data_IF_915322438835
#
_entry.id   IF_915322438835
#
_cell.length_a   1.000
_cell.length_b   1.000
_cell.length_c   1.000
_cell.angle_alpha   90.00
_cell.angle_beta   90.00
_cell.angle_gamma   90.00
#
_symmetry.space_group_name_H-M   'P 1'
#
loop_
_entity.id
_entity.type
_entity.pdbx_description
1 polymer ?
#
# COMPACT_ATOMS: atom_id res chain seq x y z
N UNK A 1 -11.04 1.65 -6.44
CA UNK A 1 -10.66 1.08 -4.97
C UNK A 1 -10.48 2.27 -3.87
N UNK A 2 -10.93 1.79 -2.78
CA UNK A 2 -11.29 3.00 -1.81
C UNK A 2 -10.06 2.93 -0.22
N UNK A 3 -9.13 1.74 -0.68
CA UNK A 3 -8.27 1.24 0.32
C UNK A 3 -7.72 -0.24 0.36
N UNK A 4 -7.14 -0.36 1.37
CA UNK A 4 -7.05 -1.84 1.86
C UNK A 4 -7.54 -1.96 3.28
N UNK A 5 -8.51 -3.06 3.26
CA UNK A 5 -8.81 -3.04 5.16
C UNK A 5 -7.89 -4.16 5.60
N UNK A 6 -7.06 -4.61 6.49
CA UNK A 6 -6.42 -5.40 6.97
C UNK A 6 -7.49 -6.02 7.71
N UNK A 7 -7.36 -7.76 7.83
CA UNK A 7 -8.57 -8.09 8.68
C UNK A 7 -7.44 -9.79 9.37
N UNK A 8 -7.64 -9.36 10.61
CA UNK A 8 -7.00 -10.64 11.91
C UNK A 8 -8.57 -11.33 11.87
N UNK A 9 -8.25 -12.81 11.84
CA UNK A 9 -9.15 -13.82 12.11
C UNK A 9 -9.19 -15.32 12.05
N UNK A 10 -8.03 -14.92 13.52
CA UNK A 10 -7.88 -16.62 13.51
C UNK A 10 -8.36 -17.89 14.14
N UNK A 11 -8.01 -19.08 13.77
CA UNK A 11 -8.87 -19.94 13.99
C UNK A 11 -8.86 -20.13 15.62
N UNK A 12 -10.41 -20.25 15.88
CA UNK A 12 -10.73 -20.82 17.30
C UNK A 12 -10.87 -18.98 18.06
N UNK A 13 -10.70 -18.08 17.22
CA UNK A 13 -10.96 -16.83 17.90
C UNK A 13 -12.27 -16.58 17.83
N UNK A 14 -13.15 -15.75 18.95
CA UNK A 14 -14.39 -15.41 18.89
C UNK A 14 -14.26 -14.10 17.91
N UNK A 15 -13.23 -13.31 17.59
CA UNK A 15 -13.29 -12.09 17.41
C UNK A 15 -12.76 -11.61 16.03
N UNK A 16 -12.93 -10.84 15.46
CA UNK A 16 -12.26 -10.56 14.18
C UNK A 16 -11.80 -8.98 14.34
N UNK A 17 -10.70 -8.81 14.14
CA UNK A 17 -10.37 -7.50 13.62
C UNK A 17 -10.15 -6.66 12.68
N UNK A 18 -11.10 -5.63 11.83
CA UNK A 18 -10.55 -5.08 10.90
C UNK A 18 -9.93 -3.99 10.78
N UNK A 19 -9.21 -3.24 9.96
CA UNK A 19 -8.77 -2.49 10.07
C UNK A 19 -8.26 -1.52 8.74
N UNK A 20 -8.88 -0.61 8.25
CA UNK A 20 -8.77 0.35 6.88
C UNK A 20 -8.13 1.60 6.63
N UNK A 21 -7.26 0.93 5.91
CA UNK A 21 -6.52 2.06 5.06
C UNK A 21 -6.40 2.70 3.98
N UNK A 22 -6.67 3.85 3.77
CA UNK A 22 -6.61 4.14 2.37
C UNK A 22 -5.50 5.77 2.18
N UNK A 23 -5.43 5.85 0.81
CA UNK A 23 -4.33 6.68 0.13
C UNK A 23 -5.37 8.01 -0.20
N UNK A 24 -4.50 9.32 0.25
CA UNK A 24 -4.93 10.35 0.01
C UNK A 24 -3.63 11.18 -0.33
N UNK A 25 -3.64 11.79 -1.71
CA UNK A 25 -2.33 12.22 -2.63
C UNK A 25 -0.81 11.29 -2.26
N UNK A 26 -0.09 11.94 -1.59
CA UNK A 26 1.13 10.74 -1.51
C UNK A 26 1.23 10.05 0.16
N UNK A 27 0.16 10.02 1.04
CA UNK A 27 0.02 9.58 1.90
C UNK A 27 -1.01 8.46 2.59
N UNK A 28 -0.74 7.24 2.69
CA UNK A 28 -2.34 6.01 3.12
C UNK A 28 -2.00 6.37 4.69
N UNK A 29 -3.37 6.72 5.47
CA UNK A 29 -3.58 6.49 6.70
C UNK A 29 -4.74 5.78 7.29
N UNK A 30 -4.80 5.23 8.17
CA UNK A 30 -6.16 4.59 8.64
C UNK A 30 -7.40 5.72 8.63
N UNK A 31 -8.27 5.17 8.34
CA UNK A 31 -9.39 5.86 8.02
C UNK A 31 -10.66 5.34 9.70
N UNK A 32 -10.62 3.63 9.31
CA UNK A 32 -11.12 3.04 10.43
C UNK A 32 -10.91 1.93 11.26
N UNK A 33 -11.16 1.69 12.29
CA UNK A 33 -10.91 0.30 13.15
C UNK A 33 -11.92 -0.09 13.52
N UNK A 34 -12.13 -1.32 13.52
CA UNK A 34 -13.24 -2.29 14.28
C UNK A 34 -12.94 -3.64 14.59
N UNK A 35 -13.64 -3.91 15.86
CA UNK A 35 -13.15 -5.52 16.64
C UNK A 35 -14.61 -5.57 16.50
N UNK A 36 -14.82 -7.23 15.83
CA UNK A 36 -16.63 -7.48 15.76
C UNK A 36 -16.10 -8.95 16.69
N UNK A 37 -17.26 -9.31 17.96
CA UNK A 37 -17.12 -10.33 18.73
C UNK A 37 -18.48 -11.33 18.02
N UNK A 38 -17.84 -12.45 17.37
CA UNK A 38 -18.61 -12.84 15.91
C UNK A 38 -19.17 -14.27 16.92
N UNK A 39 -18.69 -14.44 18.38
CA UNK A 39 -19.56 -15.95 19.26
C UNK A 39 -20.97 -14.84 19.50
N UNK A 40 -21.12 -13.33 19.55
CA UNK A 40 -22.57 -13.26 20.03
C UNK A 40 -23.60 -12.96 18.63
N UNK A 41 -23.27 -12.48 17.59
CA UNK A 41 -23.72 -12.21 16.56
C UNK A 41 -23.00 -11.80 14.95
N UNK A 42 -23.10 -13.70 14.64
CA UNK A 42 -22.63 -13.66 13.56
C UNK A 42 -23.01 -13.09 11.96
N UNK A 43 -23.99 -12.72 11.77
CA UNK A 43 -24.34 -11.53 11.12
C UNK A 43 -24.67 -10.46 11.02
N UNK A 44 -24.28 -10.07 12.53
CA UNK A 44 -23.84 -8.30 12.57
C UNK A 44 -21.84 -8.03 12.00
N UNK A 45 -21.47 -9.56 12.28
CA UNK A 45 -20.06 -10.05 12.09
C UNK A 45 -19.75 -9.94 10.74
N UNK A 46 -21.02 -10.91 9.76
CA UNK A 46 -20.72 -10.58 8.31
C UNK A 46 -21.32 -9.46 7.47
N UNK A 47 -21.89 -8.35 8.23
CA UNK A 47 -22.15 -7.18 7.49
C UNK A 47 -21.27 -6.30 7.95
N UNK A 48 -20.35 -6.07 8.96
CA UNK A 48 -19.67 -6.00 9.49
C UNK A 48 -18.14 -5.55 8.56
N UNK A 49 -17.96 -7.17 8.03
CA UNK A 49 -16.96 -7.28 7.18
C UNK A 49 -17.25 -7.45 5.74
N UNK A 50 -18.22 -7.44 5.21
CA UNK A 50 -18.62 -6.66 4.05
C UNK A 50 -18.90 -4.90 4.06
N UNK A 51 -19.29 -4.06 4.94
CA UNK A 51 -19.32 -3.04 4.69
C UNK A 51 -17.74 -2.05 4.61
N UNK A 52 -17.01 -2.78 5.58
CA UNK A 52 -15.87 -2.43 5.83
C UNK A 52 -14.78 -2.77 4.65
N UNK A 53 -15.26 -3.94 4.00
CA UNK A 53 -14.16 -4.02 2.91
C UNK A 53 -14.58 -3.90 1.84
N UNK A 54 -15.71 -3.38 1.42
CA UNK A 54 -16.60 -2.78 0.13
C UNK A 54 -15.52 -1.86 -0.29
N UNK A 55 -14.95 -2.05 -2.02
CA UNK A 55 -14.50 -1.14 -2.57
C UNK A 55 -12.75 -1.59 -2.12
N UNK A 56 -12.43 -1.98 -1.04
CA UNK A 56 -11.07 -2.44 -0.95
C UNK A 56 -10.42 -3.65 -1.47
N UNK A 57 -9.41 -3.48 -1.31
CA UNK A 57 -8.32 -4.82 -1.02
C UNK A 57 -8.43 -5.28 0.44
N UNK A 58 -8.15 -6.75 -0.06
CA UNK A 58 -7.78 -7.42 1.59
C UNK A 58 -6.95 -7.91 1.20
N UNK A 59 -6.10 -7.28 2.95
CA UNK A 59 -4.85 -7.90 3.22
C UNK A 59 -5.34 -8.99 4.52
N UNK A 60 -4.60 -9.82 4.88
CA UNK A 60 -4.65 -10.77 6.08
C UNK A 60 -3.49 -10.45 6.57
N UNK A 61 -3.78 -11.08 8.00
CA UNK A 61 -2.58 -11.74 9.24
C UNK A 61 -2.01 -12.82 9.06
N UNK A 62 -0.91 -13.04 9.13
CA UNK A 62 -0.02 -14.64 9.47
C UNK A 62 -1.51 -15.62 9.94
N UNK A 63 -1.77 -16.86 9.62
CA UNK A 63 -2.62 -17.87 10.52
C UNK A 63 -4.03 -17.40 10.05
N UNK A 64 -5.09 -15.80 9.87
CA UNK A 64 -5.64 -15.71 9.58
C UNK A 64 -6.70 -16.70 8.76
N UNK A 65 -7.95 -17.16 8.67
CA UNK A 65 -9.05 -17.61 8.20
C UNK A 65 -10.09 -16.60 7.53
N UNK A 66 -10.52 -17.04 6.75
CA UNK A 66 -11.48 -15.90 5.97
C UNK A 66 -12.46 -16.95 5.40
N UNK A 67 -12.82 -18.42 6.09
CA UNK A 67 -13.62 -19.30 5.61
C UNK A 67 -14.99 -18.98 6.46
N UNK A 68 -16.30 -18.57 5.13
CA UNK A 68 -17.30 -18.37 5.60
C UNK A 68 -17.29 -16.50 5.70
N UNK A 69 -16.47 -15.87 5.73
CA UNK A 69 -16.62 -14.05 5.31
C UNK A 69 -16.96 -14.19 4.19
N UNK A 70 -17.25 -12.56 4.04
CA UNK A 70 -18.05 -12.22 2.58
C UNK A 70 -16.48 -11.12 1.98
N UNK A 71 -15.74 -12.15 1.75
CA UNK A 71 -14.32 -11.89 1.02
C UNK A 71 -14.44 -12.91 -0.42
N UNK A 72 -14.26 -11.74 -1.16
CA UNK A 72 -13.88 -12.53 -2.71
C UNK A 72 -12.70 -12.78 -3.10
N UNK A 73 -11.92 -13.69 -4.05
CA UNK A 73 -10.28 -13.68 -4.29
C UNK A 73 -9.07 -14.00 -3.41
N UNK A 74 -8.46 -14.32 -3.90
CA UNK A 74 -7.26 -14.30 -2.94
C UNK A 74 -6.76 -13.03 -2.36
N UNK A 75 -6.56 -13.13 -0.71
CA UNK A 75 -6.53 -11.89 -0.34
C UNK A 75 -4.80 -11.43 -0.44
N UNK A 76 -4.16 -10.52 0.01
CA UNK A 76 -2.60 -10.08 0.32
C UNK A 76 -2.48 -10.62 1.43
N UNK A 77 -1.25 -10.51 1.40
CA UNK A 77 -0.32 -11.38 2.49
C UNK A 77 0.58 -10.47 3.15
N UNK A 78 1.58 -10.17 4.21
CA UNK A 78 2.78 -9.76 4.37
C UNK A 78 3.92 -10.13 3.33
N UNK A 79 3.63 -10.77 2.53
CA UNK A 79 4.60 -11.08 1.24
C UNK A 79 4.64 -10.28 0.53
N UNK A 80 3.27 -10.01 0.18
CA UNK A 80 3.03 -8.68 -0.67
C UNK A 80 3.34 -7.46 -0.20
N UNK A 81 3.13 -7.10 0.80
CA UNK A 81 3.99 -6.08 1.23
C UNK A 81 4.88 -5.67 1.21
N UNK A 82 6.11 -6.82 1.53
CA UNK A 82 7.32 -7.23 1.04
C UNK A 82 7.93 -6.71 -0.29
N UNK A 83 6.94 -7.55 -0.92
CA UNK A 83 7.11 -7.14 -2.60
C UNK A 83 6.82 -5.99 -3.32
N UNK A 84 6.29 -5.31 -2.40
CA UNK A 84 5.90 -4.11 -2.60
C UNK A 84 7.23 -2.88 -2.11
N UNK A 85 7.75 -2.95 -1.06
CA UNK A 85 8.74 -2.46 -0.44
C UNK A 85 9.69 -3.06 -1.53
N UNK A 86 10.07 -4.09 -2.09
CA UNK A 86 11.59 -4.21 -2.61
C UNK A 86 11.34 -3.60 -4.23
N UNK A 87 9.80 -3.40 -4.68
CA UNK A 87 9.42 -3.00 -5.93
C UNK A 87 9.77 -1.62 -6.11
N UNK A 88 9.24 -0.92 -4.56
CA UNK A 88 9.37 0.79 -4.59
C UNK A 88 11.06 0.95 -4.30
N UNK A 89 11.75 0.20 -3.31
CA UNK A 89 13.16 0.70 -3.78
C UNK A 89 14.15 0.49 -4.79
N UNK A 90 13.59 -0.36 -6.21
CA UNK A 90 14.16 -0.68 -7.14
C UNK A 90 13.46 0.42 -7.87
N UNK A 91 12.30 1.11 -8.05
CA UNK A 91 11.83 2.41 -8.38
C UNK A 91 12.61 3.81 -8.10
N UNK A 92 13.17 3.52 -7.25
CA UNK A 92 13.90 4.40 -6.38
C UNK A 92 15.10 4.80 -7.27
N UNK A 93 15.94 3.42 -7.07
CA UNK A 93 17.22 3.08 -7.80
C UNK A 93 16.99 3.80 -9.23
N UNK A 94 16.10 3.56 -9.88
CA UNK A 94 15.66 3.72 -11.50
C UNK A 94 15.84 5.13 -11.55
N UNK A 95 14.98 5.94 -10.59
CA UNK A 95 14.51 7.54 -11.14
C UNK A 95 15.88 8.11 -10.41
N UNK A 96 16.74 7.61 -9.61
CA UNK A 96 18.39 8.23 -8.76
C UNK A 96 19.22 8.15 -10.62
N UNK A 97 19.05 6.90 -10.74
CA UNK A 97 19.74 6.78 -12.30
C UNK A 97 19.90 7.26 -13.35
N UNK A 98 18.39 7.66 -13.33
CA UNK A 98 17.89 8.34 -14.79
C UNK A 98 18.44 10.40 -14.58
N UNK A 99 17.92 10.71 -13.04
CA UNK A 99 18.66 11.88 -12.46
C UNK A 99 19.80 12.18 -13.03
N UNK A 100 20.85 11.11 -12.04
CA UNK A 100 22.24 10.94 -12.20
C UNK A 100 22.94 10.65 -14.22
N UNK A 101 22.44 10.41 -14.58
CA UNK A 101 22.32 10.07 -16.75
C UNK A 101 21.72 11.46 -17.04
N UNK A 102 20.73 12.05 -16.78
CA UNK A 102 19.93 13.66 -16.90
C UNK A 102 21.49 14.07 -16.92
N UNK A 103 22.14 14.46 -15.19
CA UNK A 103 22.91 15.27 -15.03
C UNK A 103 24.26 15.33 -15.73
N UNK A 104 24.98 13.68 -15.71
CA UNK A 104 26.26 13.70 -16.49
C UNK A 104 26.12 14.44 -18.00
N UNK A 105 24.49 14.23 -18.91
CA UNK A 105 24.58 14.43 -20.48
C UNK A 105 24.26 15.67 -20.25
N UNK A 106 23.87 16.18 -19.73
CA UNK A 106 23.49 17.61 -19.62
C UNK A 106 24.42 18.92 -19.11
N UNK A 107 25.43 17.86 -17.95
CA UNK A 107 26.47 18.90 -17.07
C UNK A 107 25.59 19.71 -16.23
N UNK A 108 23.87 19.31 -16.15
CA UNK A 108 23.81 20.14 -15.01
C UNK A 108 23.69 20.11 -13.59
N UNK A 109 24.45 21.43 -13.29
CA UNK A 109 24.60 21.24 -11.43
C UNK A 109 23.39 21.53 -10.53
N UNK A 110 22.50 22.40 -11.30
CA UNK A 110 21.01 22.76 -10.56
C UNK A 110 19.97 21.90 -10.56
N UNK A 111 19.91 20.56 -10.98
CA UNK A 111 19.32 19.49 -11.00
C UNK A 111 19.61 18.54 -9.45
N UNK A 112 18.49 18.90 -8.54
CA UNK A 112 18.54 17.97 -6.87
C UNK A 112 18.31 16.98 -7.43
N UNK A 113 19.08 15.67 -6.82
CA UNK A 113 18.48 14.52 -6.35
C UNK A 113 17.82 14.39 -5.47
N UNK A 114 16.39 12.89 -5.71
CA UNK A 114 15.73 13.11 -5.36
C UNK A 114 16.08 12.50 -3.68
N UNK A 115 15.16 13.07 -2.81
CA UNK A 115 15.26 12.04 -1.60
C UNK A 115 14.15 11.47 -0.91
N UNK A 116 14.18 9.93 -1.06
CA UNK A 116 13.14 9.13 -0.93
C UNK A 116 13.03 8.81 0.68
N UNK A 117 11.45 8.44 0.94
CA UNK A 117 11.24 7.76 2.23
C UNK A 117 12.43 6.70 3.02
N UNK A 118 12.52 6.58 3.67
CA UNK A 118 13.15 4.71 4.35
C UNK A 118 12.58 3.65 3.97
N UNK A 119 12.68 2.87 3.38
CA UNK A 119 11.65 1.51 3.26
C UNK A 119 11.77 0.57 4.79
N UNK A 120 10.47 0.72 4.81
CA UNK A 120 9.86 0.00 6.16
C UNK A 120 10.45 -1.46 6.21
N UNK A 121 10.60 -1.81 7.47
CA UNK A 121 11.40 -3.08 8.15
C UNK A 121 9.95 -4.18 8.64
N UNK A 122 9.74 -4.76 8.10
CA UNK A 122 8.89 -5.77 8.60
C UNK A 122 8.67 -5.76 9.79
N UNK A 123 10.22 -6.50 10.72
CA UNK A 123 10.21 -6.28 11.66
C UNK A 123 10.20 -5.08 12.44
N UNK A 124 10.15 -3.91 12.59
CA UNK A 124 9.54 -3.09 12.98
C UNK A 124 8.47 -2.93 13.28
N UNK A 125 7.37 -3.68 12.63
CA UNK A 125 5.84 -4.16 13.24
C UNK A 125 5.89 -5.33 13.81
N UNK A 126 6.38 -5.28 14.64
CA UNK A 126 6.24 -6.83 15.45
C UNK A 126 4.59 -6.48 16.08
N UNK A 127 3.63 -7.43 16.69
CA UNK A 127 2.59 -6.69 17.82
C UNK A 127 3.36 -6.96 18.94
N UNK A 128 2.78 -6.30 19.85
CA UNK A 128 2.68 -5.58 20.93
C UNK A 128 2.51 -7.16 21.99
N UNK A 129 1.07 -7.36 21.59
CA UNK A 129 0.54 -8.40 22.15
C UNK A 129 -0.23 -9.58 21.11
N UNK A 130 -0.36 -10.67 21.56
CA UNK A 130 -1.05 -11.78 20.86
C UNK A 130 -2.40 -11.65 20.84
N UNK A 131 -2.76 -10.38 20.50
CA UNK A 131 -4.38 -10.25 20.10
C UNK A 131 -4.70 -9.91 18.70
N UNK A 132 -5.81 -10.29 18.16
CA UNK A 132 -6.21 -10.08 16.90
C UNK A 132 -5.99 -8.43 16.59
N UNK A 133 -6.46 -7.61 17.51
CA UNK A 133 -6.52 -5.78 17.29
C UNK A 133 -4.94 -5.90 17.25
N UNK A 134 -4.04 -6.16 18.10
CA UNK A 134 -2.70 -6.04 18.03
C UNK A 134 -1.63 -6.51 16.46
N UNK A 135 -1.89 -7.90 15.84
CA UNK A 135 -1.80 -8.05 15.15
C UNK A 135 -2.35 -7.53 14.11
N UNK A 136 -3.39 -6.82 13.75
CA UNK A 136 -4.37 -5.92 12.85
C UNK A 136 -3.90 -4.86 12.61
N UNK A 137 -3.99 -4.17 13.78
CA UNK A 137 -2.69 -2.81 13.86
C UNK A 137 -1.72 -2.96 13.66
N UNK A 138 -0.79 -3.48 13.86
CA UNK A 138 0.72 -3.74 13.03
C UNK A 138 0.87 -4.44 11.88
N UNK A 139 0.05 -4.92 11.49
CA UNK A 139 0.32 -4.67 10.13
C UNK A 139 -0.13 -4.01 8.77
N UNK A 140 -1.30 -3.18 9.58
CA UNK A 140 -1.87 -2.09 8.56
C UNK A 140 -1.05 -1.00 8.93
N UNK A 141 -0.23 -0.63 9.96
CA UNK A 141 1.13 0.53 10.08
C UNK A 141 1.83 0.31 9.35
N UNK A 142 2.03 -1.31 8.55
CA UNK A 142 3.34 -1.78 7.65
C UNK A 142 2.54 -1.31 6.43
N UNK A 143 1.10 -1.64 5.86
CA UNK A 143 1.07 -1.77 4.81
C UNK A 143 0.84 0.20 4.61
N UNK A 144 0.28 1.03 5.83
CA UNK A 144 0.47 2.33 5.61
C UNK A 144 2.08 3.11 5.40
N UNK A 145 2.87 2.73 5.69
CA UNK A 145 4.04 2.95 5.82
C UNK A 145 4.93 2.87 4.30
N UNK A 146 4.59 1.41 4.01
CA UNK A 146 4.76 0.85 2.53
C UNK A 146 4.25 1.58 1.60
N UNK A 147 2.93 1.71 1.44
CA UNK A 147 2.02 2.15 0.80
C UNK A 147 2.46 4.31 0.60
N UNK A 148 2.58 4.24 1.45
CA UNK A 148 3.59 5.63 1.69
C UNK A 148 4.80 5.94 1.20
N UNK A 149 5.55 4.99 1.01
CA UNK A 149 6.77 4.91 0.21
C UNK A 149 6.98 4.77 -0.67
N UNK A 150 5.78 4.00 -1.47
CA UNK A 150 5.42 4.27 -2.95
C UNK A 150 5.15 5.33 -3.59
N UNK A 151 3.62 6.04 -2.62
CA UNK A 151 3.51 7.21 -3.59
C UNK A 151 4.37 8.14 -3.58
N UNK A 152 5.31 8.46 -2.35
CA UNK A 152 6.33 9.45 -2.49
C UNK A 152 7.46 9.38 -3.24
N UNK A 153 7.76 8.23 -3.86
CA UNK A 153 8.20 7.92 -4.96
C UNK A 153 8.12 7.74 -6.27
N UNK A 154 6.52 7.57 -6.29
CA UNK A 154 6.10 7.80 -7.65
C UNK A 154 6.00 8.94 -7.98
N UNK A 155 5.69 10.01 -7.29
CA UNK A 155 5.26 11.32 -6.75
C UNK A 155 6.49 12.47 -7.72
N UNK A 156 7.78 11.61 -6.62
CA UNK A 156 9.19 12.28 -7.25
C UNK A 156 9.47 11.53 -8.92
N UNK A 157 8.97 10.77 -9.40
CA UNK A 157 9.15 10.16 -10.91
C UNK A 157 8.61 11.57 -11.62
N UNK A 158 7.22 11.65 -11.08
CA UNK A 158 5.80 12.44 -11.65
C UNK A 158 6.44 13.97 -11.69
N UNK A 159 7.12 14.46 -10.62
CA UNK A 159 7.88 15.59 -10.89
C UNK A 159 8.79 16.00 -11.84
N UNK A 160 9.25 15.33 -12.38
CA UNK A 160 10.79 14.86 -13.17
C UNK A 160 10.15 14.44 -14.65
N UNK A 161 9.31 14.33 -15.17
CA UNK A 161 8.50 13.86 -16.26
C UNK A 161 8.23 15.05 -17.08
N UNK A 162 8.00 16.22 -16.61
CA UNK A 162 7.44 17.34 -16.81
C UNK A 162 8.38 18.71 -16.57
N UNK A 163 8.57 19.51 -17.38
CA UNK A 163 9.95 20.54 -17.22
C UNK A 163 9.56 21.85 -16.65
N UNK A 164 9.48 21.93 -15.44
CA UNK A 164 8.52 23.32 -14.89
C UNK A 164 7.74 24.15 -15.49
N UNK A 165 8.97 24.92 -16.36
CA UNK A 165 8.82 26.46 -17.38
C UNK A 165 8.12 26.09 -18.36
N UNK A 166 8.35 24.96 -18.93
CA UNK A 166 8.42 24.98 -20.65
C UNK A 166 7.09 23.80 -21.06
N UNK A 167 6.57 23.15 -19.98
CA UNK A 167 5.86 21.99 -20.19
C UNK A 167 6.63 20.66 -21.10
N UNK A 168 7.65 20.74 -21.25
CA UNK A 168 8.30 19.40 -22.62
C UNK A 168 8.35 17.97 -21.50
N UNK A 169 8.08 17.49 -22.56
CA UNK A 169 7.99 15.61 -21.63
C UNK A 169 8.35 15.04 -22.90
N UNK A 170 9.43 13.63 -22.48
CA UNK A 170 10.02 13.54 -21.15
C UNK A 170 10.73 14.69 -21.42
N UNK A 171 11.19 14.88 -19.84
CA UNK A 171 12.00 16.00 -19.35
C UNK A 171 13.88 15.22 -18.58
N UNK A 172 13.61 14.36 -17.09
CA UNK A 172 14.20 13.60 -16.92
C UNK A 172 14.42 12.13 -17.06
N UNK A 173 13.05 11.98 -16.59
CA UNK A 173 12.57 10.54 -16.77
C UNK A 173 12.78 9.92 -18.05
N UNK A 174 13.49 8.83 -18.03
CA UNK A 174 12.90 8.01 -19.73
C UNK A 174 11.86 7.79 -20.37
N UNK A 175 11.09 7.34 -21.30
CA UNK A 175 10.12 7.57 -22.10
C UNK A 175 9.08 6.46 -21.34
N UNK A 176 9.91 5.35 -21.27
CA UNK A 176 9.30 4.04 -20.46
C UNK A 176 9.08 4.19 -18.84
N UNK A 177 9.59 5.59 -18.16
CA UNK A 177 8.90 6.27 -16.88
C UNK A 177 7.82 7.58 -16.99
N UNK A 178 8.03 7.77 -18.17
CA UNK A 178 6.88 9.11 -18.71
C UNK A 178 5.97 9.24 -18.59
N UNK A 179 5.25 9.04 -17.20
CA UNK A 179 3.95 9.03 -16.77
C UNK A 179 3.29 10.42 -16.05
N UNK A 180 2.58 11.09 -16.24
CA UNK A 180 1.62 12.53 -15.32
C UNK A 180 1.08 11.98 -13.71
N UNK A 181 0.68 10.91 -14.27
CA UNK A 181 -0.30 10.45 -13.11
C UNK A 181 0.57 9.58 -11.90
N UNK A 182 0.14 9.61 -10.75
CA UNK A 182 0.89 9.08 -9.98
C UNK A 182 0.03 7.73 -9.63
N UNK A 183 0.94 6.99 -9.82
CA UNK A 183 0.18 4.90 -10.00
C UNK A 183 -0.21 4.58 -8.24
N UNK A 184 -1.25 4.21 -7.89
CA UNK A 184 -1.79 4.08 -6.63
C UNK A 184 -0.95 3.12 -5.83
N UNK A 185 -0.76 1.95 -6.96
CA UNK A 185 0.45 0.62 -6.92
C UNK A 185 1.45 0.69 -8.16
N UNK A 186 2.46 -0.25 -8.18
CA UNK A 186 3.00 -1.28 -8.70
C UNK A 186 2.18 -1.96 -10.04
N UNK A 187 2.70 -1.94 -10.80
CA UNK A 187 1.46 -3.07 -11.59
C UNK A 187 1.83 -4.24 -11.25
N UNK A 188 2.90 -4.75 -11.01
CA UNK A 188 2.67 -6.01 -10.44
C UNK A 188 1.90 -6.39 -8.49
N UNK A 189 1.98 -5.14 -7.74
CA UNK A 189 1.51 -5.35 -6.48
C UNK A 189 -0.26 -4.85 -6.95
N UNK A 190 -0.61 -4.20 -8.02
CA UNK A 190 -2.19 -3.86 -8.56
C UNK A 190 -2.26 -5.05 -9.46
N UNK A 191 -1.48 -5.57 -9.56
CA UNK A 191 -2.28 -7.11 -10.34
C UNK A 191 -2.80 -7.96 -9.67
N UNK A 192 -1.91 -7.93 -7.67
CA UNK A 192 -2.39 -8.94 -6.77
C UNK A 192 -3.65 -8.48 -5.83
N UNK A 193 -4.00 -7.38 -6.39
CA UNK A 193 -5.43 -6.66 -5.74
C UNK A 193 -6.55 -7.02 -5.79
N UNK A 194 -7.12 -7.66 -5.27
CA UNK A 194 -8.36 -7.79 -5.28
C UNK A 194 -9.59 -6.90 -4.67
N UNK A 195 -10.30 -6.33 -5.58
CA UNK A 195 -11.05 -5.11 -4.86
C UNK A 195 -12.52 -6.46 -4.65
N UNK A 196 -12.94 -5.68 -3.79
CA UNK A 196 -14.45 -5.99 -3.30
C UNK A 196 -15.64 -5.28 -3.89
N UNK A 197 -16.55 -5.95 -4.02
CA UNK A 197 -17.47 -5.54 -4.95
C UNK A 197 -18.34 -4.19 -3.87
N UNK A 198 -18.88 -3.08 -4.73
CA UNK A 198 -19.98 -2.63 -4.31
C UNK A 198 -21.45 -3.27 -4.10
N UNK A 199 -21.53 -3.89 -2.77
CA UNK A 199 -22.68 -4.97 -2.19
C UNK A 199 -23.79 -3.93 -1.89
#
# INVERSE_FOLDING_TARGET
>A
MRGITTIDNQPGSDTITLWVTSAKDTQARHVNAVEVDAAKDLEDAMDAVSSLTRCCGVLVTNGTTLDGLPVAGKPLTESDLTDLVAYTEAHQHAISEAVRDHKRRTRSASVAMPVFPVSPIPADFAPVDDTPTSRAFATANYLALAWTAWLKTDEERRRRTTRPKTGETPWIMPESMNSPLIATFPESFAARVHEQALV
#
